data_IF_115182806729
#
_entry.id   IF_115182806729
#
_cell.length_a   1.000
_cell.length_b   1.000
_cell.length_c   1.000
_cell.angle_alpha   90.00
_cell.angle_beta   90.00
_cell.angle_gamma   90.00
#
_symmetry.space_group_name_H-M   'P 1'
#
loop_
_entity.id
_entity.type
_entity.pdbx_description
1 polymer ?
#
# COMPACT_ATOMS: atom_id res chain seq x y z
N UNK A 1 -42.09 -54.43 18.39
CA UNK A 1 -41.94 -54.04 16.83
C UNK A 1 -40.67 -52.63 16.69
N UNK A 2 -39.87 -52.57 16.65
CA UNK A 2 -39.23 -52.10 15.31
C UNK A 2 -38.94 -50.59 15.66
N UNK A 3 -37.75 -50.03 15.43
CA UNK A 3 -36.40 -50.16 15.07
C UNK A 3 -35.42 -49.02 15.69
N UNK A 4 -33.97 -49.64 16.02
CA UNK A 4 -33.30 -48.58 16.50
C UNK A 4 -32.43 -48.00 15.13
N UNK A 5 -32.19 -46.77 15.07
CA UNK A 5 -31.85 -46.27 13.67
C UNK A 5 -29.93 -46.20 14.44
N UNK A 6 -29.17 -46.42 13.90
CA UNK A 6 -28.13 -46.64 13.92
C UNK A 6 -27.05 -45.42 13.06
N UNK A 7 -26.53 -44.83 13.51
CA UNK A 7 -25.47 -43.32 12.74
C UNK A 7 -25.03 -43.97 11.66
N UNK A 8 -24.55 -43.72 10.46
CA UNK A 8 -24.28 -44.11 9.74
C UNK A 8 -22.83 -43.20 9.43
N UNK A 9 -21.44 -44.17 9.55
CA UNK A 9 -20.32 -43.54 9.64
C UNK A 9 -19.99 -43.30 8.13
N UNK A 10 -19.70 -41.92 7.91
CA UNK A 10 -19.13 -41.34 6.36
C UNK A 10 -17.77 -41.91 6.51
N UNK A 11 -16.93 -43.00 5.89
CA UNK A 11 -15.86 -42.92 5.99
C UNK A 11 -15.46 -42.29 4.45
N UNK A 12 -14.88 -40.94 4.34
CA UNK A 12 -14.39 -40.59 3.57
C UNK A 12 -13.14 -41.16 3.22
N UNK A 13 -13.05 -42.06 2.03
CA UNK A 13 -11.65 -42.61 1.47
C UNK A 13 -10.91 -41.50 0.48
N UNK A 14 -9.53 -40.82 0.94
CA UNK A 14 -8.84 -39.89 0.39
C UNK A 14 -8.20 -41.26 -0.83
N UNK A 15 -8.46 -40.76 -2.37
CA UNK A 15 -7.35 -41.04 -2.80
C UNK A 15 -5.84 -40.25 -3.15
N UNK A 16 -4.84 -41.54 -2.51
CA UNK A 16 -3.47 -41.36 -2.52
C UNK A 16 -3.18 -41.08 -4.16
N UNK A 17 -2.47 -39.84 -4.21
CA UNK A 17 -1.81 -39.15 -6.03
C UNK A 17 -0.21 -39.22 -5.40
N UNK A 18 0.61 -39.64 -5.99
CA UNK A 18 1.80 -39.82 -6.01
C UNK A 18 2.84 -38.42 -6.03
N UNK A 19 4.09 -38.56 -5.51
CA UNK A 19 4.69 -37.19 -5.94
C UNK A 19 5.24 -36.88 -6.92
N UNK A 20 4.95 -35.90 -7.97
CA UNK A 20 5.81 -35.66 -9.22
C UNK A 20 7.02 -34.93 -9.12
N UNK A 21 8.08 -35.90 -9.33
CA UNK A 21 9.70 -35.35 -9.22
C UNK A 21 9.63 -34.24 -10.28
N UNK A 22 10.37 -33.08 -9.02
CA UNK A 22 10.87 -31.82 -9.56
C UNK A 22 12.22 -32.41 -10.46
N UNK A 23 12.79 -32.37 -11.39
CA UNK A 23 14.17 -32.36 -11.95
C UNK A 23 14.37 -30.82 -12.22
N UNK A 24 15.22 -30.42 -11.25
CA UNK A 24 16.31 -29.64 -11.79
C UNK A 24 17.45 -29.54 -12.27
N UNK A 25 17.26 -28.96 -13.53
CA UNK A 25 18.22 -28.77 -14.89
C UNK A 25 18.56 -27.41 -14.09
N UNK A 26 20.23 -27.13 -13.85
CA UNK A 26 21.11 -26.11 -13.73
C UNK A 26 22.30 -26.18 -15.15
N UNK A 27 22.16 -25.10 -15.65
CA UNK A 27 23.53 -24.85 -16.22
C UNK A 27 24.28 -23.80 -16.12
N UNK A 28 25.39 -24.43 -15.26
CA UNK A 28 26.54 -23.40 -14.80
C UNK A 28 27.06 -22.77 -15.97
N UNK A 29 26.80 -21.42 -16.13
CA UNK A 29 28.37 -20.85 -16.75
C UNK A 29 28.72 -19.28 -16.03
N UNK A 30 29.91 -19.85 -16.51
CA UNK A 30 30.98 -18.54 -15.46
C UNK A 30 31.23 -17.52 -15.49
N UNK A 31 31.68 -16.85 -14.53
CA UNK A 31 32.01 -15.15 -14.25
C UNK A 31 32.79 -14.60 -15.16
N UNK A 32 32.33 -13.79 -16.07
CA UNK A 32 33.36 -12.60 -16.90
C UNK A 32 34.09 -11.65 -15.24
N UNK A 33 34.98 -11.51 -15.33
CA UNK A 33 35.70 -10.20 -14.64
C UNK A 33 36.15 -8.67 -15.65
N UNK A 34 34.76 -7.60 -15.12
CA UNK A 34 35.10 -6.76 -15.90
C UNK A 34 35.71 -5.66 -14.48
N UNK A 35 36.88 -5.18 -15.18
CA UNK A 35 38.14 -4.41 -14.50
C UNK A 35 37.63 -3.40 -14.39
N UNK A 36 38.05 -2.87 -12.76
CA UNK A 36 38.24 -1.63 -12.44
C UNK A 36 38.87 -0.48 -13.55
N UNK A 37 38.36 0.47 -13.88
CA UNK A 37 39.51 2.01 -14.04
C UNK A 37 38.84 2.72 -13.35
N UNK A 38 39.30 3.63 -12.27
CA UNK A 38 39.28 4.63 -11.92
C UNK A 38 40.31 5.65 -13.10
N UNK A 39 39.47 6.85 -13.38
CA UNK A 39 39.77 8.20 -13.78
C UNK A 39 39.52 9.32 -13.11
N UNK A 40 40.62 10.14 -12.76
CA UNK A 40 39.77 11.53 -11.87
C UNK A 40 39.70 12.75 -12.48
N UNK A 41 39.24 13.59 -12.28
CA UNK A 41 38.75 14.86 -12.44
C UNK A 41 39.45 16.16 -13.48
N UNK A 42 38.73 17.08 -14.27
CA UNK A 42 39.75 17.70 -14.68
C UNK A 42 38.89 19.17 -13.88
N UNK A 43 39.85 20.21 -13.12
CA UNK A 43 39.53 21.26 -13.09
C UNK A 43 39.65 22.31 -13.81
N UNK A 44 38.99 23.02 -13.81
CA UNK A 44 38.59 24.27 -14.62
C UNK A 44 38.44 25.70 -13.42
N UNK A 45 39.13 26.50 -13.64
CA UNK A 45 39.66 27.50 -12.95
C UNK A 45 39.12 28.94 -13.50
N UNK A 46 39.30 29.94 -12.91
CA UNK A 46 38.99 31.22 -13.20
C UNK A 46 37.74 32.11 -12.87
N UNK A 47 37.65 32.82 -12.12
CA UNK A 47 37.78 33.75 -11.83
C UNK A 47 37.09 35.18 -12.09
N UNK A 48 35.94 35.76 -11.22
CA UNK A 48 36.17 37.72 -10.80
C UNK A 48 35.19 38.00 -11.93
N UNK A 49 34.41 39.05 -11.57
CA UNK A 49 34.56 40.05 -10.76
C UNK A 49 32.51 40.33 -11.37
N UNK A 50 31.96 41.28 -11.05
CA UNK A 50 32.20 42.05 -9.18
C UNK A 50 30.50 43.24 -9.51
N UNK A 51 29.72 43.09 -8.52
CA UNK A 51 29.17 44.47 -8.35
C UNK A 51 28.14 45.32 -9.11
N UNK A 52 27.39 45.39 -8.84
CA UNK A 52 26.59 46.51 -7.61
C UNK A 52 24.62 46.18 -7.86
N UNK A 53 24.62 46.39 -6.26
CA UNK A 53 23.11 46.71 -6.11
C UNK A 53 22.45 48.12 -6.42
N UNK A 54 21.04 48.61 -6.01
CA UNK A 54 20.62 48.68 -4.64
C UNK A 54 19.15 48.76 -4.71
N UNK A 55 18.72 48.25 -3.43
CA UNK A 55 17.43 49.06 -2.64
C UNK A 55 15.83 49.82 -3.43
N UNK A 56 14.95 48.93 -2.93
CA UNK A 56 14.31 48.72 -1.82
C UNK A 56 12.86 48.50 -1.92
N UNK A 57 12.12 47.31 -1.31
CA UNK A 57 10.80 48.04 -0.25
C UNK A 57 10.83 46.37 0.43
N UNK A 58 10.33 46.97 1.63
CA UNK A 58 10.16 45.98 2.55
C UNK A 58 8.40 45.61 3.16
N UNK A 59 8.20 44.75 2.29
CA UNK A 59 6.85 44.74 2.86
C UNK A 59 6.87 43.13 4.38
N UNK A 60 5.65 43.31 5.46
CA UNK A 60 5.76 42.46 6.46
C UNK A 60 6.27 41.34 6.37
N UNK A 61 7.26 40.35 6.36
CA UNK A 61 6.97 38.98 6.84
C UNK A 61 6.04 38.40 7.88
N UNK A 62 5.32 37.67 6.83
CA UNK A 62 4.04 36.31 7.51
C UNK A 62 5.36 35.54 7.99
N UNK A 63 6.01 35.40 8.78
CA UNK A 63 6.61 35.09 10.19
C UNK A 63 5.30 33.37 9.89
N UNK A 64 5.79 32.10 9.26
CA UNK A 64 5.35 31.08 9.73
C UNK A 64 5.23 30.57 11.23
N UNK A 65 3.54 30.68 11.50
CA UNK A 65 3.19 30.61 13.04
C UNK A 65 4.15 29.25 13.09
N UNK A 66 4.70 29.24 14.33
CA UNK A 66 5.46 28.04 15.28
C UNK A 66 4.69 26.83 15.69
N UNK A 67 3.33 27.11 15.58
CA UNK A 67 2.08 26.43 16.16
C UNK A 67 1.56 25.65 14.55
N UNK A 68 2.35 24.24 14.25
CA UNK A 68 1.47 22.95 14.51
C UNK A 68 2.93 22.26 13.47
N UNK A 69 3.68 21.87 13.80
CA UNK A 69 5.02 20.80 13.20
C UNK A 69 4.78 19.58 14.74
N UNK A 70 3.49 19.63 15.03
CA UNK A 70 2.92 18.45 15.73
C UNK A 70 2.76 17.16 14.35
N UNK A 71 3.96 16.14 14.16
CA UNK A 71 4.11 15.30 13.64
C UNK A 71 2.71 14.90 13.26
N UNK A 72 2.06 15.08 12.36
CA UNK A 72 0.61 14.46 11.64
C UNK A 72 1.09 13.45 10.97
N UNK A 73 0.18 12.83 12.05
CA UNK A 73 0.20 10.97 12.08
C UNK A 73 -0.68 10.81 10.32
N UNK A 74 0.61 10.16 10.02
CA UNK A 74 0.38 9.26 8.84
C UNK A 74 -0.25 7.96 8.80
N UNK A 75 -1.54 7.78 7.82
CA UNK A 75 -1.95 6.75 7.92
C UNK A 75 -2.54 6.11 6.51
N UNK A 76 -3.02 4.91 6.44
CA UNK A 76 -3.06 4.21 5.56
C UNK A 76 -4.97 3.88 5.64
N UNK A 77 -5.46 4.29 4.63
CA UNK A 77 -6.89 4.02 4.99
C UNK A 77 -7.01 2.20 4.03
N UNK A 78 -7.73 1.38 4.50
CA UNK A 78 -8.05 0.04 3.80
C UNK A 78 -9.93 -0.41 4.04
N UNK A 79 -10.52 -0.38 2.94
CA UNK A 79 -11.25 -0.38 2.72
C UNK A 79 -11.78 -2.48 1.98
N UNK A 80 -12.42 -3.08 2.99
CA UNK A 80 -13.26 -4.03 2.81
C UNK A 80 -14.77 -4.39 2.16
N UNK A 81 -14.93 -5.10 1.51
CA UNK A 81 -16.24 -5.23 0.92
C UNK A 81 -16.95 -6.41 2.12
N UNK A 82 -17.92 -5.85 2.62
CA UNK A 82 -18.88 -6.50 3.98
C UNK A 82 -19.03 -7.82 3.09
N UNK A 83 -19.99 -7.62 2.28
CA UNK A 83 -20.78 -9.00 1.19
C UNK A 83 -19.47 -9.81 1.11
N UNK A 84 -18.49 -9.36 1.08
CA UNK A 84 -17.48 -10.92 1.21
C UNK A 84 -16.38 -11.07 2.25
N UNK A 85 -16.61 -10.03 3.21
CA UNK A 85 -16.56 -10.46 4.75
C UNK A 85 -17.64 -11.47 5.16
N UNK A 86 -18.77 -11.62 4.58
CA UNK A 86 -19.75 -12.50 5.30
C UNK A 86 -19.73 -13.82 4.28
N UNK A 87 -18.94 -13.85 3.28
CA UNK A 87 -19.08 -15.12 2.30
C UNK A 87 -18.05 -15.89 2.32
N UNK A 88 -16.69 -14.75 2.00
CA UNK A 88 -15.38 -15.60 2.17
C UNK A 88 -14.94 -15.69 3.48
N UNK A 89 -13.80 -16.80 3.45
CA UNK A 89 -13.36 -17.40 4.37
C UNK A 89 -11.76 -15.97 4.99
N UNK A 90 -12.10 -16.10 6.19
CA UNK A 90 -11.11 -14.30 6.77
C UNK A 90 -10.14 -14.65 5.84
N UNK A 91 -9.73 -15.44 6.31
CA UNK A 91 -8.07 -15.31 5.83
C UNK A 91 -8.18 -14.77 4.18
N UNK A 92 -8.69 -15.50 3.45
CA UNK A 92 -8.92 -14.61 1.95
C UNK A 92 -9.04 -12.90 2.48
N UNK A 93 -10.06 -12.53 3.07
CA UNK A 93 -10.39 -11.73 3.00
C UNK A 93 -9.50 -10.48 3.69
N UNK A 94 -8.45 -10.99 4.84
CA UNK A 94 -7.17 -10.01 4.99
C UNK A 94 -6.12 -10.40 4.10
N UNK A 95 -6.09 -11.55 2.90
CA UNK A 95 -5.34 -11.43 1.91
C UNK A 95 -5.16 -10.28 0.76
N UNK A 96 -7.12 -10.15 0.52
CA UNK A 96 -7.21 -8.81 -0.23
C UNK A 96 -6.46 -7.42 0.40
N UNK A 97 -6.40 -7.34 1.60
CA UNK A 97 -6.20 -6.31 2.02
C UNK A 97 -4.59 -6.07 2.40
N UNK A 98 -3.94 -6.77 2.19
CA UNK A 98 -2.43 -6.82 2.18
C UNK A 98 -2.05 -6.53 0.84
N UNK A 99 -2.99 -6.93 -0.19
CA UNK A 99 -2.42 -7.51 -1.64
C UNK A 99 -2.41 -5.74 -1.93
N UNK A 100 -3.78 -4.98 -1.76
CA UNK A 100 -4.07 -3.97 -2.07
C UNK A 100 -2.90 -2.28 -1.37
N UNK A 101 -2.86 -2.74 0.08
CA UNK A 101 -1.76 -2.11 0.86
C UNK A 101 -0.35 -1.92 0.81
N UNK A 102 0.26 -3.32 -0.08
CA UNK A 102 1.39 -3.52 -0.79
C UNK A 102 1.38 -2.67 -2.13
N UNK A 103 0.31 -3.06 -2.24
CA UNK A 103 0.22 -2.33 -4.01
C UNK A 103 0.33 -0.85 -3.73
N UNK A 104 -0.78 -0.16 -3.01
CA UNK A 104 -0.68 1.21 -2.79
C UNK A 104 0.71 1.73 -2.53
N UNK A 105 1.47 1.17 -1.66
CA UNK A 105 2.75 1.82 -1.16
C UNK A 105 3.72 1.57 -2.38
N UNK A 106 3.58 0.42 -2.84
CA UNK A 106 5.03 0.17 -4.00
C UNK A 106 4.58 1.15 -4.98
N UNK A 107 3.07 1.64 -5.52
CA UNK A 107 3.34 2.67 -7.06
C UNK A 107 3.58 3.56 -6.58
N UNK A 108 3.64 4.33 -5.11
CA UNK A 108 4.24 5.40 -4.58
C UNK A 108 5.45 5.32 -4.04
N UNK A 109 6.43 4.18 -3.95
CA UNK A 109 6.97 4.66 -3.02
C UNK A 109 8.43 5.44 -3.09
N UNK A 110 8.02 6.21 -3.84
CA UNK A 110 9.42 7.51 -3.88
C UNK A 110 8.06 8.50 -3.35
N UNK A 111 7.17 8.77 -2.96
CA UNK A 111 6.11 9.85 -2.07
C UNK A 111 6.81 9.89 -1.31
N UNK A 112 7.08 11.48 -0.61
CA UNK A 112 7.63 11.96 0.81
C UNK A 112 6.85 10.98 2.15
N UNK A 113 5.59 11.00 2.06
CA UNK A 113 4.73 10.65 2.83
C UNK A 113 4.97 8.90 3.24
N UNK A 114 4.87 8.49 2.05
CA UNK A 114 5.25 6.60 2.12
C UNK A 114 6.67 6.70 2.12
N UNK A 115 7.51 7.30 1.81
CA UNK A 115 8.91 7.32 2.14
C UNK A 115 8.85 7.46 3.89
N UNK A 116 8.44 8.53 4.55
CA UNK A 116 8.46 8.59 5.78
C UNK A 116 7.51 7.44 6.84
N UNK A 117 6.53 7.42 6.02
CA UNK A 117 5.94 6.14 6.80
C UNK A 117 6.29 4.51 6.92
N UNK A 118 7.07 4.84 5.99
CA UNK A 118 8.09 3.16 5.68
C UNK A 118 9.79 3.60 6.51
N UNK A 119 9.79 4.24 6.88
CA UNK A 119 11.38 4.74 7.11
C UNK A 119 11.58 3.91 8.35
N UNK A 120 12.46 3.76 8.88
CA UNK A 120 13.75 2.93 9.58
C UNK A 120 12.76 3.68 11.56
N UNK A 121 12.60 4.55 11.50
CA UNK A 121 11.82 5.37 12.56
C UNK A 121 10.61 4.94 12.91
N UNK A 122 9.87 5.31 12.03
CA UNK A 122 8.18 4.34 11.72
C UNK A 122 7.78 3.56 11.30
N UNK A 123 8.23 2.30 10.77
CA UNK A 123 7.94 0.97 10.48
C UNK A 123 7.17 -0.01 11.23
N UNK A 124 7.38 0.54 12.51
CA UNK A 124 7.28 -0.91 14.02
C UNK A 124 5.96 0.10 14.46
N UNK A 125 5.75 1.01 13.77
CA UNK A 125 4.31 1.90 14.38
C UNK A 125 3.38 2.60 13.20
N UNK A 126 3.33 2.38 12.51
CA UNK A 126 2.80 2.15 10.95
C UNK A 126 1.05 2.15 11.98
N UNK A 127 0.39 3.17 11.06
CA UNK A 127 -0.81 3.40 11.15
C UNK A 127 -1.90 2.58 10.22
N UNK A 128 -2.80 1.80 10.35
CA UNK A 128 -3.26 1.51 9.39
C UNK A 128 -5.38 1.73 9.83
N UNK A 129 -6.08 1.65 9.43
CA UNK A 129 -7.32 2.07 9.69
C UNK A 129 -8.43 0.91 8.66
N UNK A 130 -8.97 0.12 9.15
CA UNK A 130 -9.82 -0.73 8.27
C UNK A 130 -11.37 -0.46 8.36
N UNK A 131 -11.43 -0.20 6.86
CA UNK A 131 -12.84 -0.07 7.24
C UNK A 131 -13.70 -0.30 6.16
N UNK A 132 -15.37 -0.37 6.47
CA UNK A 132 -16.14 -1.57 5.34
C UNK A 132 -16.77 -0.65 4.78
N UNK A 133 -17.28 -1.38 3.37
CA UNK A 133 -18.64 -0.68 2.64
C UNK A 133 -19.50 -2.23 2.30
N UNK A 134 -20.68 -0.96 2.43
CA UNK A 134 -21.71 -2.73 2.49
C UNK A 134 -21.20 -4.05 0.37
N UNK A 135 -20.83 -3.33 -0.41
CA UNK A 135 -20.57 -4.28 -1.37
C UNK A 135 -20.02 -3.21 -2.84
N UNK A 136 -19.79 -3.86 -3.49
CA UNK A 136 -19.59 -3.33 -4.77
C UNK A 136 -19.63 -1.88 -5.70
N UNK A 137 -21.41 -1.86 -5.30
CA UNK A 137 -20.96 -0.26 -6.11
C UNK A 137 -20.53 0.73 -4.93
N UNK A 138 -20.81 0.58 -3.40
CA UNK A 138 -19.86 1.21 -2.58
C UNK A 138 -18.62 1.30 -3.32
N UNK A 139 -17.77 0.16 -3.08
CA UNK A 139 -16.58 0.60 -3.29
C UNK A 139 -15.91 1.52 -4.63
N UNK A 140 -16.77 1.13 -5.09
CA UNK A 140 -16.42 1.83 -6.55
C UNK A 140 -16.86 3.46 -6.65
N UNK A 141 -17.94 3.72 -6.51
CA UNK A 141 -17.95 4.91 -6.24
C UNK A 141 -17.19 5.61 -4.56
N UNK A 142 -16.49 5.12 -4.29
CA UNK A 142 -15.63 5.31 -3.04
C UNK A 142 -14.02 5.81 -3.98
N UNK A 143 -13.80 4.97 -4.63
CA UNK A 143 -12.86 4.96 -6.22
C UNK A 143 -12.46 6.07 -6.77
N UNK A 144 -13.87 6.42 -7.23
CA UNK A 144 -13.78 7.44 -8.09
C UNK A 144 -13.82 8.65 -7.30
N UNK A 145 -14.70 8.94 -5.85
CA UNK A 145 -14.59 9.79 -5.41
C UNK A 145 -12.93 9.87 -4.85
N UNK A 146 -12.11 9.21 -4.80
CA UNK A 146 -10.86 9.76 -3.82
C UNK A 146 -10.03 10.24 -5.30
N UNK A 147 -10.08 9.78 -6.55
CA UNK A 147 -10.00 9.82 -7.98
C UNK A 147 -9.87 11.34 -8.18
N UNK A 148 -11.30 11.93 -7.92
CA UNK A 148 -11.74 13.43 -8.04
C UNK A 148 -10.77 14.21 -6.99
N UNK A 149 -10.95 13.28 -5.84
CA UNK A 149 -10.21 14.52 -4.98
C UNK A 149 -9.10 14.56 -5.28
N UNK A 150 -8.09 13.51 -6.12
CA UNK A 150 -6.40 13.66 -6.40
C UNK A 150 -5.59 12.49 -5.27
N UNK A 151 -6.54 11.78 -4.67
CA UNK A 151 -6.08 10.88 -3.48
C UNK A 151 -5.87 9.56 -4.37
N UNK A 152 -4.01 9.79 -4.01
CA UNK A 152 -3.98 8.17 -4.86
C UNK A 152 -4.10 6.88 -3.87
N UNK A 153 -4.97 6.25 -5.15
CA UNK A 153 -5.02 4.51 -4.26
C UNK A 153 -5.24 3.89 -4.91
N UNK A 154 -5.12 2.39 -4.36
CA UNK A 154 -5.15 0.71 -4.98
C UNK A 154 -6.71 0.45 -4.57
N UNK A 155 -7.33 0.20 -5.96
CA UNK A 155 -8.74 -0.46 -6.36
C UNK A 155 -7.59 -1.86 -6.53
N UNK A 156 -8.33 -3.22 -5.71
CA UNK A 156 -7.47 -4.27 -5.79
C UNK A 156 -8.46 -5.17 -7.07
N UNK A 157 -8.26 -5.56 -7.51
CA UNK A 157 -9.26 -6.83 -8.57
C UNK A 157 -8.49 -8.13 -8.71
N UNK A 158 -9.86 -8.74 -8.38
CA UNK A 158 -8.84 -10.23 -7.64
C UNK A 158 -9.17 -10.78 -9.22
N UNK A 159 -8.28 -11.86 -9.47
CA UNK A 159 -7.76 -12.71 -10.71
C UNK A 159 -8.66 -13.94 -10.12
N UNK A 160 -8.82 -14.90 -11.48
CA UNK A 160 -9.69 -14.48 -12.62
C UNK A 160 -10.74 -13.96 -12.79
N UNK A 161 -11.52 -13.72 -11.70
CA UNK A 161 -13.32 -13.25 -11.42
C UNK A 161 -13.10 -12.13 -11.83
N UNK A 162 -11.98 -10.99 -12.08
CA UNK A 162 -12.36 -9.48 -12.17
C UNK A 162 -12.75 -8.64 -11.95
N UNK A 163 -13.07 -9.09 -10.32
CA UNK A 163 -14.10 -7.76 -9.42
C UNK A 163 -13.06 -7.11 -8.47
N UNK A 164 -13.57 -5.89 -8.11
CA UNK A 164 -12.87 -5.21 -6.90
C UNK A 164 -13.35 -5.64 -5.46
N UNK A 165 -12.42 -5.95 -4.68
CA UNK A 165 -12.16 -6.75 -3.71
C UNK A 165 -11.80 -5.82 -2.58
N UNK A 166 -11.00 -5.19 -3.00
CA UNK A 166 -10.77 -4.23 -1.65
C UNK A 166 -9.70 -2.98 -2.13
N UNK A 167 -9.87 -2.01 -1.53
CA UNK A 167 -9.39 -0.80 -1.82
C UNK A 167 -8.39 -0.16 -0.44
N UNK A 168 -6.76 0.15 -0.99
CA UNK A 168 -6.25 1.25 -0.13
C UNK A 168 -5.56 1.97 -0.08
N UNK A 169 -5.19 3.22 -0.16
CA UNK A 169 -4.33 4.70 0.12
C UNK A 169 -3.07 4.08 -0.07
N UNK A 170 -2.23 5.44 -0.68
CA UNK A 170 -0.61 5.29 -0.19
C UNK A 170 -1.24 6.12 1.44
N UNK A 171 0.11 6.08 1.88
CA UNK A 171 0.15 6.81 3.11
C UNK A 171 0.04 8.35 3.04
N UNK A 172 -0.84 9.01 3.13
CA UNK A 172 -1.36 9.99 3.82
C UNK A 172 -1.11 11.15 4.99
N UNK A 173 -1.12 11.74 5.25
CA UNK A 173 -1.15 13.16 6.63
C UNK A 173 -2.60 12.68 7.01
N UNK A 174 -3.51 12.48 8.34
CA UNK A 174 -4.63 12.02 8.44
C UNK A 174 -5.82 12.75 8.11
N UNK A 175 -5.73 14.19 8.61
CA UNK A 175 -6.13 15.75 8.25
C UNK A 175 -6.40 15.80 6.61
N UNK A 176 -5.50 15.19 5.51
CA UNK A 176 -5.61 15.71 4.38
C UNK A 176 -6.73 14.18 3.70
N UNK A 177 -7.10 13.27 4.27
CA UNK A 177 -7.60 12.40 3.84
C UNK A 177 -8.89 11.68 4.61
N UNK A 178 -9.35 12.36 5.94
CA UNK A 178 -9.87 11.60 7.12
C UNK A 178 -11.39 11.97 6.26
N UNK A 179 -11.57 13.29 5.77
CA UNK A 179 -13.20 13.75 5.33
C UNK A 179 -13.75 12.67 3.95
N UNK A 180 -13.03 11.99 3.23
CA UNK A 180 -13.06 11.12 2.70
C UNK A 180 -13.76 9.49 3.43
N UNK A 181 -13.60 9.40 4.18
CA UNK A 181 -13.66 8.25 5.02
C UNK A 181 -14.47 8.32 6.38
N UNK A 182 -14.84 9.57 6.74
CA UNK A 182 -16.26 9.50 8.00
C UNK A 182 -17.14 9.09 7.55
N UNK A 183 -17.79 8.61 6.71
CA UNK A 183 -18.99 7.96 6.86
C UNK A 183 -18.88 6.78 6.63
N UNK A 184 -17.79 6.01 6.56
CA UNK A 184 -17.59 4.59 6.43
C UNK A 184 -17.73 3.99 7.56
N UNK A 185 -17.30 2.58 8.30
CA UNK A 185 -17.41 2.14 9.34
C UNK A 185 -16.31 1.30 10.03
N UNK A 186 -15.69 1.53 10.93
CA UNK A 186 -15.03 0.32 11.34
C UNK A 186 -15.35 -1.37 11.01
N UNK A 187 -14.44 -1.51 9.98
CA UNK A 187 -14.17 -3.15 9.99
C UNK A 187 -14.40 -4.24 10.98
N UNK A 188 -15.43 -4.68 11.59
CA UNK A 188 -15.69 -5.49 12.46
C UNK A 188 -15.55 -7.32 12.21
#
# INVERSE_FOLDING_TARGET
MAALLSPLRFTLSLPHSTPLTIKAGLPHLLPLPCRVTSTGPPTRRCSSKSMSQPTSESGPAGEPDPQTAAEEVLVQYVVLRRDLIDTWPMGSVVTQGCHASVAAIWSHKDDPHTLQYCSPENIDSMHKVTLEVKGEPQILNLSEKLKAGGIAHKLWIEQPENFPTCLATKPYPKSAVSAFFKKLKLCK
#
